data_IF_060476195377
#
_entry.id   IF_060476195377
#
_cell.length_a   1.000
_cell.length_b   1.000
_cell.length_c   1.000
_cell.angle_alpha   90.00
_cell.angle_beta   90.00
_cell.angle_gamma   90.00
#
_symmetry.space_group_name_H-M   'P 1'
#
loop_
_entity.id
_entity.type
_entity.pdbx_description
1 polymer ?
#
# COMPACT_ATOMS: atom_id res chain seq x y z
N UNK A 1 -5.00 11.75 9.30
CA UNK A 1 -5.55 10.76 7.92
C UNK A 1 -5.24 9.49 7.46
N UNK A 2 -3.74 9.33 7.82
CA UNK A 2 -3.70 8.19 7.55
C UNK A 2 -4.31 6.64 7.65
N UNK A 3 -4.37 6.88 9.26
CA UNK A 3 -5.18 5.71 10.05
C UNK A 3 -6.86 5.64 9.25
N UNK A 4 -7.72 6.98 8.60
CA UNK A 4 -8.55 6.72 8.22
C UNK A 4 -8.44 5.97 7.08
N UNK A 5 -7.24 6.66 6.07
CA UNK A 5 -7.06 5.93 4.44
C UNK A 5 -6.60 4.28 5.09
N UNK A 6 -5.90 3.46 6.04
CA UNK A 6 -5.60 2.54 6.14
C UNK A 6 -7.08 1.41 6.27
N UNK A 7 -8.06 2.05 7.36
CA UNK A 7 -9.10 1.60 7.69
C UNK A 7 -9.88 1.62 6.43
N UNK A 8 -10.20 2.43 5.48
CA UNK A 8 -11.02 2.34 3.79
C UNK A 8 -10.32 1.29 3.44
N UNK A 9 -8.78 1.38 3.67
CA UNK A 9 -8.15 0.46 1.90
C UNK A 9 -8.08 -1.09 2.56
N UNK A 10 -8.38 -1.18 4.02
CA UNK A 10 -8.54 -2.97 4.21
C UNK A 10 -9.95 -3.37 3.40
N UNK A 11 -11.43 -2.13 3.64
CA UNK A 11 -12.02 -3.17 3.06
C UNK A 11 -12.31 -2.69 1.58
N UNK A 12 -11.47 -1.94 0.99
CA UNK A 12 -11.36 -1.82 -0.12
C UNK A 12 -10.62 -2.88 -0.76
N UNK A 13 -9.61 -3.50 -0.42
CA UNK A 13 -8.21 -4.65 -1.10
C UNK A 13 -9.08 -5.55 -1.17
N UNK A 14 -10.22 -5.88 0.40
CA UNK A 14 -11.40 -7.27 0.57
C UNK A 14 -12.32 -7.12 -0.94
N UNK A 15 -12.89 -6.05 -0.99
CA UNK A 15 -13.51 -5.75 -1.91
C UNK A 15 -12.94 -5.74 -3.46
N UNK A 16 -11.82 -5.07 -3.76
CA UNK A 16 -11.23 -5.84 -4.82
C UNK A 16 -10.99 -7.27 -5.19
N UNK A 17 -10.33 -7.97 -4.40
CA UNK A 17 -9.34 -9.18 -4.08
C UNK A 17 -10.75 -10.22 -5.05
N UNK A 18 -12.15 -9.81 -4.40
CA UNK A 18 -13.53 -10.74 -4.85
C UNK A 18 -13.76 -10.04 -6.03
N UNK A 19 -13.86 -9.09 -6.38
CA UNK A 19 -14.14 -8.44 -7.64
C UNK A 19 -13.19 -9.08 -9.06
N UNK A 20 -11.67 -9.40 -8.42
CA UNK A 20 -11.19 -9.99 -9.63
C UNK A 20 -11.65 -11.20 -9.31
N UNK A 21 -11.85 -11.88 -8.54
CA UNK A 21 -11.70 -13.53 -8.46
C UNK A 21 -13.48 -13.81 -9.18
N UNK A 22 -13.92 -12.83 -9.13
CA UNK A 22 -15.53 -12.51 -9.77
C UNK A 22 -15.25 -12.65 -10.98
N UNK A 23 -14.71 -11.55 -11.78
CA UNK A 23 -14.11 -11.22 -12.77
C UNK A 23 -13.03 -12.35 -13.85
N UNK A 24 -12.10 -12.32 -13.29
CA UNK A 24 -11.62 -14.27 -13.55
C UNK A 24 -12.59 -15.30 -14.08
N UNK A 25 -13.46 -15.95 -12.97
CA UNK A 25 -14.26 -16.70 -12.85
C UNK A 25 -15.68 -16.46 -13.90
N UNK A 26 -16.06 -15.11 -14.23
CA UNK A 26 -17.01 -14.53 -15.45
C UNK A 26 -16.15 -14.66 -16.81
N UNK A 27 -15.02 -14.90 -16.59
CA UNK A 27 -14.13 -14.74 -18.27
C UNK A 27 -14.01 -15.91 -18.73
N UNK A 28 -13.36 -16.74 -17.76
CA UNK A 28 -12.69 -18.04 -17.93
C UNK A 28 -13.28 -19.48 -17.41
N UNK A 29 -13.95 -19.08 -16.53
CA UNK A 29 -14.70 -20.18 -16.05
C UNK A 29 -15.75 -20.92 -17.35
N UNK A 30 -15.11 -22.14 -17.22
CA UNK A 30 -15.78 -23.00 -18.07
C UNK A 30 -16.29 -24.51 -17.18
N UNK A 31 -17.54 -23.99 -16.76
CA UNK A 31 -17.62 -25.04 -15.67
C UNK A 31 -17.00 -24.85 -14.39
N UNK A 32 -16.96 -26.11 -14.17
CA UNK A 32 -16.00 -26.67 -12.41
C UNK A 32 -14.22 -25.98 -12.81
N UNK A 33 -13.93 -25.68 -14.58
CA UNK A 33 -12.14 -25.85 -15.09
C UNK A 33 -12.35 -24.44 -15.18
N UNK A 34 -11.13 -23.63 -14.81
CA UNK A 34 -10.42 -22.51 -14.73
C UNK A 34 -9.22 -22.33 -15.39
N UNK A 35 -9.32 -22.26 -16.56
CA UNK A 35 -7.79 -21.74 -17.39
C UNK A 35 -8.19 -20.72 -17.86
N UNK A 36 -6.96 -19.61 -16.59
CA UNK A 36 -6.66 -18.18 -17.22
C UNK A 36 -5.10 -18.52 -17.69
N UNK A 37 -5.29 -17.97 -18.87
CA UNK A 37 -4.39 -17.80 -20.22
C UNK A 37 -3.35 -16.96 -19.78
N UNK A 38 -3.05 -16.19 -18.57
CA UNK A 38 -2.33 -14.77 -18.20
C UNK A 38 -1.81 -15.57 -16.82
N UNK A 39 -0.80 -16.27 -17.03
CA UNK A 39 0.01 -16.79 -15.52
C UNK A 39 0.32 -15.99 -15.09
N UNK A 40 1.06 -14.44 -15.87
CA UNK A 40 1.30 -13.26 -15.13
C UNK A 40 0.79 -12.80 -13.97
N UNK A 41 -0.73 -12.93 -14.33
CA UNK A 41 -2.00 -12.19 -13.85
C UNK A 41 -1.87 -12.88 -12.37
N UNK A 42 -1.88 -14.50 -12.52
CA UNK A 42 -1.92 -15.43 -11.30
C UNK A 42 -0.70 -15.14 -10.53
N UNK A 43 0.42 -15.26 -10.83
CA UNK A 43 1.39 -15.08 -10.03
C UNK A 43 1.87 -13.61 -9.37
N UNK A 44 1.25 -12.71 -10.35
CA UNK A 44 0.99 -11.00 -9.43
C UNK A 44 0.25 -11.00 -8.60
N UNK A 45 -1.39 -11.68 -8.54
CA UNK A 45 -2.21 -11.65 -7.32
C UNK A 45 -1.99 -12.42 -6.65
N UNK A 46 -0.75 -13.68 -6.38
CA UNK A 46 -0.43 -14.22 -5.21
C UNK A 46 0.62 -13.73 -4.90
N UNK A 47 1.63 -12.66 -5.44
CA UNK A 47 2.70 -11.92 -5.17
C UNK A 47 1.86 -10.63 -3.99
N UNK A 48 0.52 -9.94 -4.33
CA UNK A 48 -0.10 -9.11 -3.89
C UNK A 48 -0.45 -9.55 -2.69
N UNK A 49 -1.17 -10.90 -2.78
CA UNK A 49 -1.86 -11.60 -1.58
C UNK A 49 -0.96 -11.92 -0.06
N UNK A 50 0.27 -11.93 -0.27
CA UNK A 50 1.51 -12.10 0.74
C UNK A 50 1.78 -10.61 0.87
N UNK A 51 2.15 -9.54 0.46
CA UNK A 51 2.43 -8.55 0.21
C UNK A 51 1.64 -7.55 1.29
N UNK A 52 0.13 -7.72 0.59
CA UNK A 52 -0.95 -6.67 1.28
C UNK A 52 -0.69 -6.65 2.92
N UNK A 53 -1.45 -7.76 3.78
CA UNK A 53 -1.55 -8.07 4.82
C UNK A 53 0.05 -7.32 5.58
N UNK A 54 1.20 -7.73 5.29
CA UNK A 54 2.39 -7.36 5.80
C UNK A 54 2.27 -5.71 5.57
N UNK A 55 1.81 -4.83 4.12
CA UNK A 55 1.65 -3.42 4.07
C UNK A 55 1.17 -2.91 5.50
N UNK A 56 -0.09 -3.75 5.22
CA UNK A 56 -1.37 -2.66 6.37
C UNK A 56 -1.15 -3.28 7.39
N UNK A 57 -0.35 -4.42 7.94
CA UNK A 57 -0.16 -4.21 9.28
C UNK A 57 1.23 -3.18 9.61
N UNK A 58 2.21 -3.23 8.72
CA UNK A 58 3.33 -2.12 9.02
C UNK A 58 2.63 -0.81 9.13
N UNK A 59 1.83 0.08 8.14
CA UNK A 59 1.07 0.92 8.07
C UNK A 59 0.29 1.23 9.52
N UNK A 60 -0.47 0.61 9.97
CA UNK A 60 -1.12 0.45 11.28
C UNK A 60 -0.17 0.39 12.32
N UNK A 61 0.93 -0.01 12.59
CA UNK A 61 2.07 -0.07 13.40
C UNK A 61 2.53 1.10 13.18
N UNK A 62 3.18 1.55 12.44
CA UNK A 62 3.70 3.04 11.93
C UNK A 62 2.98 3.53 12.74
N UNK A 63 1.85 3.96 11.90
CA UNK A 63 0.83 4.99 12.62
C UNK A 63 0.95 5.06 13.60
N UNK A 64 0.35 4.16 14.43
CA UNK A 64 0.18 4.13 16.13
C UNK A 64 0.96 4.53 16.60
N UNK A 65 2.11 3.79 16.08
CA UNK A 65 3.55 3.87 17.28
C UNK A 65 4.64 5.04 16.93
N UNK A 66 3.87 5.82 16.21
CA UNK A 66 4.74 7.03 15.50
C UNK A 66 6.54 6.73 14.99
N UNK A 67 6.24 5.07 14.53
CA UNK A 67 7.44 4.39 13.78
C UNK A 67 7.66 4.60 12.83
N UNK A 68 8.83 5.67 12.31
CA UNK A 68 9.87 5.70 10.68
C UNK A 68 10.09 4.69 10.04
N UNK A 69 10.55 3.71 10.61
CA UNK A 69 10.82 2.43 9.99
C UNK A 69 9.75 1.87 9.76
N UNK A 70 8.63 1.70 10.14
CA UNK A 70 7.52 0.77 9.92
C UNK A 70 6.55 1.71 8.94
N UNK A 71 6.41 2.86 9.00
CA UNK A 71 5.91 3.53 7.50
C UNK A 71 6.43 3.57 6.19
N UNK A 72 8.01 3.50 6.62
CA UNK A 72 9.28 3.33 5.49
C UNK A 72 8.35 1.91 4.73
N UNK A 73 8.38 0.83 5.10
CA UNK A 73 8.32 -0.57 5.00
C UNK A 73 6.89 0.00 4.42
N UNK A 74 6.14 0.48 5.01
CA UNK A 74 4.68 0.95 4.11
C UNK A 74 4.82 1.38 2.85
N UNK A 75 5.48 2.35 2.81
CA UNK A 75 5.73 2.86 1.20
C UNK A 75 6.79 2.45 0.46
N UNK A 76 7.33 1.50 1.10
CA UNK A 76 8.54 0.73 -0.22
C UNK A 76 7.14 -0.42 -0.57
N UNK A 77 6.36 -1.19 0.43
CA UNK A 77 5.52 -1.96 0.01
C UNK A 77 4.31 -1.27 -0.97
N UNK A 78 4.07 0.06 -0.57
CA UNK A 78 3.09 0.25 -1.22
C UNK A 78 3.54 0.97 -2.71
N UNK A 79 5.00 1.53 -2.56
CA UNK A 79 5.51 1.94 -4.21
C UNK A 79 6.33 0.48 -5.03
N UNK A 80 5.99 -0.55 -4.51
CA UNK A 80 6.61 -1.48 -5.03
C UNK A 80 5.36 -2.52 -5.35
N UNK A 81 4.87 -3.35 -4.59
CA UNK A 81 4.25 -4.90 -4.99
C UNK A 81 2.79 -4.27 -5.20
N UNK A 82 2.68 -3.07 -4.88
CA UNK A 82 1.06 -2.28 -5.21
C UNK A 82 1.20 -1.65 -6.42
N UNK A 83 2.26 -0.48 -6.92
CA UNK A 83 1.80 0.01 -7.74
C UNK A 83 2.10 -1.02 -9.28
N UNK A 84 3.21 -2.23 -9.21
CA UNK A 84 3.61 -3.16 -9.87
C UNK A 84 2.21 -3.97 -10.32
N UNK A 85 1.80 -4.44 -9.32
CA UNK A 85 0.49 -5.55 -9.81
C UNK A 85 -0.64 -4.54 -10.15
N UNK A 86 -0.90 -2.75 -9.35
CA UNK A 86 -1.52 -2.42 -10.18
C UNK A 86 -1.49 -2.00 -11.52
N UNK A 87 -0.21 -1.23 -11.97
CA UNK A 87 -0.15 -0.62 -12.99
C UNK A 87 -0.51 -2.12 -14.16
N UNK A 88 0.24 -3.55 -13.66
CA UNK A 88 0.44 -4.23 -14.81
C UNK A 88 -0.83 -4.69 -14.98
N UNK A 89 -2.16 -5.08 -14.31
CA UNK A 89 -3.22 -5.29 -13.99
C UNK A 89 -4.38 -4.26 -15.13
N UNK A 90 -4.04 -2.85 -14.99
CA UNK A 90 -4.17 -1.72 -15.77
C UNK A 90 -3.81 -1.95 -16.99
N UNK A 91 -2.64 -2.04 -17.32
CA UNK A 91 -2.34 -2.65 -18.65
C UNK A 91 -2.71 -3.80 -19.08
N UNK A 92 -3.00 -4.48 -18.71
CA UNK A 92 -3.64 -5.94 -19.13
C UNK A 92 -5.20 -5.48 -19.91
N UNK A 93 -5.72 -4.51 -18.39
CA UNK A 93 -7.39 -4.21 -19.06
C UNK A 93 -7.21 -3.38 -20.08
N UNK A 94 -6.18 -2.54 -20.43
CA UNK A 94 -6.10 -1.79 -21.45
C UNK A 94 -6.04 -2.40 -23.07
N UNK A 95 -4.88 -3.31 -22.81
CA UNK A 95 -4.36 -4.01 -23.93
C UNK A 95 -4.62 -5.17 -24.24
N UNK A 96 -5.56 -5.68 -23.51
CA UNK A 96 -6.63 -6.98 -24.05
C UNK A 96 -8.05 -6.77 -24.59
N UNK A 97 -7.71 -5.30 -25.23
CA UNK A 97 -8.67 -5.35 -26.48
C UNK A 97 -8.93 -6.57 -27.18
N UNK A 98 -8.49 -7.32 -27.40
CA UNK A 98 -8.55 -8.18 -28.11
C UNK A 98 -8.75 -9.55 -28.21
N UNK A 99 -8.74 -9.96 -26.92
CA UNK A 99 -9.65 -11.71 -26.64
C UNK A 99 -10.85 -12.02 -26.08
N UNK A 100 -11.48 -11.24 -26.38
CA UNK A 100 -12.98 -11.95 -25.90
C UNK A 100 -13.08 -12.63 -26.65
N UNK A 101 -12.41 -14.09 -26.10
CA UNK A 101 -13.08 -15.78 -26.81
C UNK A 101 -14.54 -16.03 -26.11
N UNK A 102 -15.64 -15.69 -26.38
CA UNK A 102 -16.27 -16.45 -25.65
C UNK A 102 -17.13 -15.60 -24.60
N UNK A 103 -16.73 -14.68 -23.80
CA UNK A 103 -17.32 -14.47 -22.30
C UNK A 103 -17.65 -12.84 -22.46
N UNK A 104 -18.45 -12.74 -21.04
CA UNK A 104 -19.13 -11.25 -20.94
C UNK A 104 -17.69 -10.03 -20.95
N UNK A 105 -18.33 -9.22 -22.16
CA UNK A 105 -17.31 -8.08 -22.03
C UNK A 105 -17.87 -7.43 -20.62
N UNK A 106 -16.30 -7.22 -19.92
CA UNK A 106 -16.23 -6.07 -18.65
C UNK A 106 -15.19 -5.44 -19.01
N UNK A 107 -14.89 -4.85 -19.65
CA UNK A 107 -13.73 -4.20 -20.26
C UNK A 107 -13.98 -2.79 -19.59
N UNK A 108 -15.38 -1.81 -19.49
CA UNK A 108 -14.93 -0.74 -18.78
C UNK A 108 -15.33 -0.91 -17.11
N UNK A 109 -15.86 -2.23 -16.70
CA UNK A 109 -15.45 -2.22 -15.65
C UNK A 109 -14.10 -2.73 -14.97
N UNK A 110 -13.87 -3.42 -15.87
CA UNK A 110 -12.01 -3.60 -15.31
C UNK A 110 -11.39 -2.71 -15.26
N UNK A 111 -11.78 -1.62 -16.41
CA UNK A 111 -10.78 0.18 -16.52
C UNK A 111 -11.07 1.02 -15.38
N UNK A 112 -12.04 1.11 -14.88
CA UNK A 112 -12.44 1.15 -13.95
C UNK A 112 -12.18 0.68 -12.45
N UNK A 113 -12.36 -0.22 -12.30
CA UNK A 113 -11.70 -1.08 -10.87
C UNK A 113 -10.02 -0.71 -10.69
N UNK A 114 -9.58 -0.84 -11.56
CA UNK A 114 -8.02 -0.86 -11.97
C UNK A 114 -7.77 1.17 -11.53
N UNK A 115 -8.36 2.01 -12.37
CA UNK A 115 -8.54 3.35 -11.95
C UNK A 115 -7.94 3.68 -10.65
N UNK A 116 -10.05 3.05 -9.66
CA UNK A 116 -10.04 3.29 -8.48
C UNK A 116 -8.92 3.15 -7.41
N UNK A 117 -8.55 1.38 -7.99
CA UNK A 117 -7.54 0.92 -7.32
C UNK A 117 -6.26 1.86 -7.06
N UNK A 118 -5.77 2.04 -8.70
CA UNK A 118 -4.29 3.22 -8.59
C UNK A 118 -4.69 4.52 -7.94
N UNK A 119 -6.05 5.24 -8.40
CA UNK A 119 -6.30 6.14 -7.28
C UNK A 119 -6.32 6.08 -5.80
N UNK A 120 -6.70 5.28 -5.24
CA UNK A 120 -6.25 5.07 -3.61
C UNK A 120 -4.97 5.34 -3.25
N UNK A 121 -3.76 4.30 -4.06
CA UNK A 121 -2.39 3.75 -3.84
C UNK A 121 -2.04 5.01 -4.22
N UNK A 122 -2.46 5.77 -4.78
CA UNK A 122 -1.24 6.87 -4.95
C UNK A 122 -1.82 7.90 -4.01
N UNK A 123 -3.02 8.16 -3.71
CA UNK A 123 -3.26 9.11 -2.54
C UNK A 123 -2.61 8.57 -0.58
N UNK A 124 -2.71 6.80 -0.87
CA UNK A 124 -1.78 6.65 0.28
C UNK A 124 -0.66 6.84 0.35
N UNK A 125 0.04 6.77 -1.10
CA UNK A 125 1.57 7.26 -1.11
C UNK A 125 2.10 8.54 -0.79
N UNK A 126 1.17 9.44 -1.11
CA UNK A 126 1.48 10.72 -1.07
C UNK A 126 0.81 11.28 0.34
N UNK A 127 0.03 10.96 1.20
CA UNK A 127 -0.29 11.00 2.89
C UNK A 127 1.25 10.24 3.64
N UNK A 128 1.30 9.00 3.24
CA UNK A 128 2.16 8.49 3.96
C UNK A 128 3.70 9.18 3.63
N UNK A 129 4.28 9.35 2.74
CA UNK A 129 5.46 10.35 2.65
C UNK A 129 5.27 11.95 3.45
N UNK A 130 4.33 12.21 3.39
CA UNK A 130 3.61 13.40 4.04
C UNK A 130 4.07 12.75 5.54
N UNK A 131 3.34 12.22 6.10
CA UNK A 131 3.34 11.74 7.34
C UNK A 131 5.06 11.30 8.01
N UNK A 132 6.07 10.54 7.00
CA UNK A 132 7.00 9.95 7.43
C UNK A 132 7.89 11.57 7.26
N UNK A 133 7.58 12.18 6.60
CA UNK A 133 8.39 13.80 6.47
C UNK A 133 8.13 14.53 7.52
N UNK A 134 6.85 14.36 8.40
CA UNK A 134 6.32 14.81 9.38
C UNK A 134 6.70 14.22 10.45
N UNK A 135 7.13 13.06 10.90
CA UNK A 135 7.12 12.64 12.23
C UNK A 135 8.81 12.88 12.16
N UNK A 136 9.72 12.53 10.79
CA UNK A 136 11.18 12.49 11.27
C UNK A 136 11.24 14.06 11.58
N UNK A 137 10.29 15.33 10.90
CA UNK A 137 10.91 16.49 11.68
C UNK A 137 10.59 16.39 12.94
N UNK A 138 9.66 16.08 13.57
CA UNK A 138 9.17 16.09 15.24
C UNK A 138 10.24 15.65 15.97
N UNK A 139 10.53 14.17 15.48
CA UNK A 139 11.48 13.10 16.33
C UNK A 139 12.98 13.85 15.99
N UNK A 140 13.83 14.68 15.03
CA UNK A 140 14.75 15.54 14.94
C UNK A 140 14.28 16.66 16.06
N UNK A 141 13.19 17.93 16.70
CA UNK A 141 13.54 18.81 17.60
C UNK A 141 13.43 17.70 18.87
N UNK A 142 12.71 17.22 18.98
CA UNK A 142 12.66 15.98 20.43
C UNK A 142 14.29 15.82 20.57
N UNK A 143 15.34 15.12 19.38
CA UNK A 143 16.50 14.96 19.82
C UNK A 143 17.56 16.18 20.27
N UNK A 144 17.59 17.21 19.51
CA UNK A 144 17.85 18.52 20.34
C UNK A 144 17.47 19.15 21.68
N UNK A 145 16.14 19.12 21.66
CA UNK A 145 15.95 19.67 23.06
C UNK A 145 16.36 18.40 23.91
N UNK A 146 16.48 17.45 23.52
CA UNK A 146 17.27 16.33 24.57
C UNK A 146 18.83 16.30 24.84
N UNK A 147 19.24 16.52 23.78
CA UNK A 147 20.77 17.06 23.74
C UNK A 147 21.30 18.36 24.43
N UNK A 148 19.95 19.79 24.60
CA UNK A 148 20.43 20.92 25.05
C UNK A 148 20.11 20.28 26.75
N UNK A 149 19.29 19.35 27.17
CA UNK A 149 18.92 19.44 28.33
C UNK A 149 20.05 18.65 29.40
N UNK A 150 20.57 17.46 28.14
CA UNK A 150 21.63 17.06 28.85
C UNK A 150 22.79 18.19 29.32
N UNK A 151 23.20 18.78 27.91
CA UNK A 151 24.19 19.56 28.45
C UNK A 151 24.19 20.74 29.27
N UNK A 152 22.86 20.94 29.64
CA UNK A 152 22.48 22.04 30.65
C UNK A 152 22.77 21.03 32.22
N UNK A 153 21.91 19.80 32.38
CA UNK A 153 22.70 19.12 33.47
C UNK A 153 23.90 18.72 33.81
N UNK A 154 25.04 19.27 32.79
CA UNK A 154 26.19 18.81 32.72
C UNK A 154 27.28 19.47 33.52
N UNK A 155 26.10 20.92 32.83
CA UNK A 155 27.18 22.47 33.41
C UNK A 155 26.47 22.70 34.84
N UNK A 156 25.76 22.02 35.49
CA UNK A 156 25.27 22.33 36.52
C UNK A 156 25.86 21.04 37.72
N UNK A 157 26.20 19.95 37.15
CA UNK A 157 26.97 19.44 38.21
C UNK A 157 28.53 19.63 38.19
N UNK A 158 29.05 20.17 37.05
CA UNK A 158 30.00 20.79 37.08
C UNK A 158 30.31 22.05 38.35
N UNK A 159 29.49 23.17 38.37
CA UNK A 159 29.71 24.02 38.85
C UNK A 159 29.30 23.36 40.68
N UNK A 160 29.07 22.78 41.14
CA UNK A 160 28.49 22.06 42.37
C UNK A 160 30.22 21.45 43.08
N UNK A 161 31.00 21.45 42.18
CA UNK A 161 32.13 20.93 42.76
C UNK A 161 33.44 21.73 42.59
N UNK A 162 32.66 23.15 42.43
CA UNK A 162 33.72 24.26 43.09
C UNK A 162 33.33 24.77 44.27
#
# INVERSE_FOLDING_TARGET
MLQQLLYYNLFWSAAWIIAMGVQVHLKYGKGFTLVDPDIARTVLCIFWMLAEPVRLAAGWYGNLQENVPWLVIFAVLTLVPQTAVCYYLMLAAYVSVTRSSGGLDLKPFDQALQVAMAAIIHLELFVTIYAILHMFRAQRKQYYLFEYALQQQHRYAGRQQQ
#
